data_IF_184223012705
#
_entry.id   IF_184223012705
#
_cell.length_a   1.000
_cell.length_b   1.000
_cell.length_c   1.000
_cell.angle_alpha   90.00
_cell.angle_beta   90.00
_cell.angle_gamma   90.00
#
_symmetry.space_group_name_H-M   'P 1'
#
loop_
_entity.id
_entity.type
_entity.pdbx_description
1 polymer ?
#
# COMPACT_ATOMS: atom_id res chain seq x y z
N UNK A 1 25.12 62.36 -38.29
CA UNK A 1 25.55 63.69 -37.50
C UNK A 1 24.72 63.51 -36.37
N UNK A 2 25.41 63.27 -35.10
CA UNK A 2 24.58 63.15 -33.35
C UNK A 2 24.00 62.16 -33.42
N UNK A 3 23.30 61.49 -32.43
CA UNK A 3 24.57 61.22 -31.00
C UNK A 3 24.11 61.71 -29.76
N UNK A 4 23.83 60.85 -28.80
CA UNK A 4 23.67 60.74 -27.19
C UNK A 4 23.10 60.07 -26.63
N UNK A 5 23.47 58.76 -25.85
CA UNK A 5 24.63 58.45 -24.99
C UNK A 5 23.40 57.55 -23.92
N UNK A 6 23.78 56.68 -23.60
CA UNK A 6 23.88 55.95 -22.23
C UNK A 6 24.66 56.47 -20.78
N UNK A 7 24.03 55.87 -19.85
CA UNK A 7 25.04 55.26 -19.33
C UNK A 7 24.64 53.55 -18.60
N UNK A 8 25.54 53.04 -18.23
CA UNK A 8 25.45 51.52 -17.62
C UNK A 8 25.54 51.55 -15.54
N UNK A 9 25.07 50.34 -15.44
CA UNK A 9 25.72 49.95 -14.14
C UNK A 9 25.33 48.31 -14.02
N UNK A 10 25.65 47.26 -14.22
CA UNK A 10 26.56 46.93 -13.51
C UNK A 10 25.56 45.84 -12.06
N UNK A 11 25.65 44.61 -12.81
CA UNK A 11 26.76 43.06 -11.69
C UNK A 11 26.12 43.03 -10.34
N UNK A 12 26.06 42.00 -10.22
CA UNK A 12 26.40 40.85 -8.94
C UNK A 12 26.33 39.39 -9.99
N UNK A 13 27.07 38.54 -9.62
CA UNK A 13 27.02 37.02 -10.00
C UNK A 13 27.39 36.63 -8.77
N UNK A 14 26.63 35.13 -8.75
CA UNK A 14 27.49 34.33 -7.75
C UNK A 14 27.66 32.81 -8.53
N UNK A 15 29.22 32.59 -8.96
CA UNK A 15 29.57 31.18 -9.13
C UNK A 15 29.94 30.76 -8.03
N UNK A 16 29.37 29.59 -7.37
CA UNK A 16 29.86 28.09 -6.20
C UNK A 16 29.72 26.84 -6.99
N UNK A 17 31.05 26.67 -7.70
CA UNK A 17 32.20 26.02 -7.39
C UNK A 17 32.27 25.00 -6.60
N UNK A 18 32.12 24.40 -6.87
CA UNK A 18 32.05 22.68 -6.72
C UNK A 18 33.55 21.94 -5.67
N UNK A 19 33.66 21.31 -5.28
CA UNK A 19 35.29 21.06 -4.77
C UNK A 19 34.77 19.65 -4.84
N UNK A 20 35.88 19.10 -5.44
CA UNK A 20 36.48 17.79 -5.22
C UNK A 20 35.91 16.14 -5.72
N UNK A 21 36.41 15.92 -6.91
CA UNK A 21 35.91 14.57 -7.00
C UNK A 21 37.34 14.36 -7.14
N UNK A 22 38.74 13.90 -6.47
CA UNK A 22 39.92 12.88 -6.79
C UNK A 22 39.14 11.31 -7.05
N UNK A 23 39.77 11.43 -8.29
CA UNK A 23 40.25 10.18 -8.89
C UNK A 23 41.30 9.52 -7.97
N UNK A 24 41.29 7.95 -7.63
CA UNK A 24 41.88 7.68 -7.28
C UNK A 24 41.73 5.91 -7.73
N UNK A 25 42.97 5.51 -8.35
CA UNK A 25 43.14 4.15 -9.35
C UNK A 25 44.32 3.14 -8.84
N UNK A 26 44.17 2.08 -8.57
CA UNK A 26 45.36 1.05 -8.13
C UNK A 26 45.87 1.22 -6.77
N UNK A 27 46.14 0.26 -5.68
CA UNK A 27 46.62 -1.29 -6.66
C UNK A 27 46.17 -2.40 -5.28
N UNK A 28 45.91 -3.67 -5.76
CA UNK A 28 46.05 -4.70 -4.89
C UNK A 28 46.69 -5.08 -3.45
N UNK A 29 46.03 -5.96 -2.42
CA UNK A 29 46.88 -6.53 -1.85
C UNK A 29 45.90 -7.42 -0.27
N UNK A 30 46.33 -8.94 -0.68
CA UNK A 30 46.02 -9.70 0.87
C UNK A 30 44.87 -9.55 1.48
N UNK A 31 44.49 -11.41 1.59
CA UNK A 31 43.60 -12.24 2.52
C UNK A 31 43.84 -11.35 4.00
N UNK A 32 42.24 -11.79 4.72
CA UNK A 32 42.23 -12.08 6.15
C UNK A 32 42.48 -13.34 6.95
N UNK A 33 43.01 -13.60 7.45
CA UNK A 33 43.05 -15.17 8.35
C UNK A 33 41.68 -15.19 9.29
N UNK A 34 41.58 -16.67 9.12
CA UNK A 34 40.52 -17.58 9.92
C UNK A 34 40.99 -17.19 11.33
N UNK A 35 39.92 -16.77 12.00
CA UNK A 35 39.83 -18.13 13.53
C UNK A 35 38.79 -17.21 14.92
N UNK A 36 37.92 -17.64 14.57
CA UNK A 36 37.33 -17.72 16.29
C UNK A 36 36.53 -19.56 16.28
N UNK A 37 36.47 -20.55 16.76
CA UNK A 37 36.03 -21.67 17.19
C UNK A 37 35.63 -21.25 18.81
N UNK A 38 33.91 -21.53 19.16
CA UNK A 38 34.07 -21.56 20.49
C UNK A 38 32.59 -22.54 20.39
N UNK A 39 33.65 -23.89 21.32
CA UNK A 39 32.23 -24.89 21.17
C UNK A 39 31.73 -24.49 22.94
N UNK A 40 30.53 -24.88 23.27
CA UNK A 40 29.48 -24.44 24.68
C UNK A 40 30.19 -24.91 26.24
N UNK A 41 30.05 -24.31 27.29
CA UNK A 41 30.04 -24.34 28.50
C UNK A 41 28.92 -24.21 29.00
N UNK A 42 28.53 -24.80 29.91
CA UNK A 42 27.50 -25.10 30.83
C UNK A 42 27.46 -24.01 32.01
N UNK A 43 26.25 -23.25 32.57
CA UNK A 43 26.40 -22.81 34.14
C UNK A 43 25.03 -23.26 34.84
N UNK A 44 24.81 -23.70 35.70
CA UNK A 44 24.15 -24.20 36.55
C UNK A 44 23.80 -23.02 37.76
N UNK A 45 23.00 -22.23 37.52
CA UNK A 45 22.40 -21.91 39.28
C UNK A 45 21.31 -21.58 39.50
N UNK A 46 21.13 -21.85 40.70
CA UNK A 46 20.56 -22.38 41.68
C UNK A 46 19.07 -21.23 41.98
N UNK A 47 17.53 -21.71 42.05
CA UNK A 47 17.07 -20.99 43.11
C UNK A 47 16.55 -19.56 43.28
N UNK A 48 15.34 -19.38 42.79
CA UNK A 48 14.70 -18.30 44.25
C UNK A 48 13.23 -18.22 43.71
N UNK A 49 12.10 -18.91 43.99
CA UNK A 49 10.56 -18.67 43.81
C UNK A 49 10.05 -17.54 43.52
N UNK A 50 9.35 -16.87 42.12
CA UNK A 50 8.28 -15.75 42.89
C UNK A 50 7.07 -15.67 41.88
N UNK A 51 6.01 -16.71 42.52
CA UNK A 51 4.39 -16.11 41.84
C UNK A 51 4.05 -14.95 41.44
N UNK A 52 3.39 -15.32 40.34
CA UNK A 52 2.16 -14.38 39.69
C UNK A 52 2.46 -13.23 39.39
N UNK A 53 2.40 -12.82 38.04
CA UNK A 53 1.86 -11.62 36.98
C UNK A 53 1.76 -11.85 36.13
N UNK A 54 1.32 -12.77 35.26
CA UNK A 54 0.83 -13.25 33.88
C UNK A 54 -0.26 -13.19 33.63
N UNK A 55 -0.38 -11.82 33.10
CA UNK A 55 -1.94 -11.41 32.45
C UNK A 55 -1.97 -9.76 32.92
N UNK A 56 -1.27 -9.40 31.49
CA UNK A 56 -1.81 -8.04 30.95
C UNK A 56 -1.15 -8.01 30.02
N UNK A 57 -1.28 -8.42 28.40
CA UNK A 57 -0.91 -8.26 27.35
C UNK A 57 -1.60 -7.39 27.06
N UNK A 58 -1.34 -5.53 26.84
CA UNK A 58 -1.87 -4.47 26.23
C UNK A 58 -2.72 -4.80 24.99
N UNK A 59 -3.76 -5.44 25.59
CA UNK A 59 -4.82 -5.39 24.28
C UNK A 59 -4.43 -4.02 22.96
N UNK A 60 -4.17 -4.54 21.92
CA UNK A 60 -4.33 -3.44 20.32
C UNK A 60 -4.83 -2.26 20.80
N UNK A 61 -4.04 -1.30 20.75
CA UNK A 61 -4.72 0.22 20.85
C UNK A 61 -5.99 0.36 19.58
N UNK A 62 -6.74 0.10 20.37
CA UNK A 62 -8.61 0.53 19.36
C UNK A 62 -8.32 1.92 19.66
N UNK A 63 -7.36 3.23 19.68
CA UNK A 63 -8.04 4.01 20.06
C UNK A 63 -8.16 4.87 18.86
N UNK A 64 -9.42 4.59 18.80
CA UNK A 64 -10.25 5.73 17.40
C UNK A 64 -9.63 6.96 17.21
N UNK A 65 -9.67 7.18 16.08
CA UNK A 65 -9.29 8.64 15.80
C UNK A 65 -10.22 8.99 16.60
N UNK A 66 -10.11 9.22 17.47
CA UNK A 66 -11.17 10.49 18.60
C UNK A 66 -11.03 11.90 18.31
N UNK A 67 -12.23 12.68 18.39
CA UNK A 67 -12.37 13.88 17.43
C UNK A 67 -11.31 15.14 17.82
N UNK A 68 -10.61 15.62 17.17
CA UNK A 68 -11.03 17.04 17.42
C UNK A 68 -11.76 17.38 17.21
N UNK A 69 -12.55 18.53 18.10
CA UNK A 69 -13.51 18.67 18.71
C UNK A 69 -14.52 19.05 17.77
N UNK A 70 -15.78 17.84 17.17
CA UNK A 70 -16.96 18.76 16.75
C UNK A 70 -17.66 18.03 15.30
N UNK A 71 -16.88 17.70 14.57
CA UNK A 71 -17.18 16.93 13.26
C UNK A 71 -17.23 15.13 12.74
N UNK A 72 -18.01 14.36 13.24
CA UNK A 72 -17.73 12.82 12.66
C UNK A 72 -18.26 13.37 11.02
N UNK A 73 -17.89 11.83 10.30
CA UNK A 73 -17.90 11.83 8.87
C UNK A 73 -19.22 11.54 9.35
N UNK A 74 -20.11 10.56 9.98
CA UNK A 74 -21.78 10.50 9.38
C UNK A 74 -22.19 11.97 9.36
N UNK A 75 -21.59 12.98 10.41
CA UNK A 75 -22.14 14.07 10.03
C UNK A 75 -22.32 14.86 8.86
N UNK A 76 -21.23 14.95 8.71
CA UNK A 76 -20.43 15.42 7.17
C UNK A 76 -21.65 14.84 6.09
N UNK A 77 -21.95 13.01 6.25
CA UNK A 77 -22.60 13.12 5.27
C UNK A 77 -24.22 13.55 5.21
N UNK A 78 -24.42 13.71 6.39
CA UNK A 78 -26.37 13.90 6.50
C UNK A 78 -26.20 15.11 6.25
N UNK A 79 -25.00 16.35 6.49
CA UNK A 79 -25.07 17.72 6.07
C UNK A 79 -25.37 18.18 4.79
N UNK A 80 -24.86 17.29 3.72
CA UNK A 80 -24.98 17.10 2.57
C UNK A 80 -25.79 16.19 1.85
N UNK A 81 -26.98 15.30 2.75
CA UNK A 81 -27.94 14.72 2.34
C UNK A 81 -27.32 13.30 1.63
N UNK A 82 -26.31 12.80 1.98
CA UNK A 82 -26.06 11.86 1.43
C UNK A 82 -25.75 10.64 2.29
N UNK A 83 -25.73 9.62 1.61
CA UNK A 83 -26.06 7.80 2.33
C UNK A 83 -24.95 7.41 1.64
N UNK A 84 -23.73 6.06 2.58
CA UNK A 84 -22.72 5.46 2.15
C UNK A 84 -23.27 4.26 2.49
N UNK A 85 -23.53 3.63 1.02
CA UNK A 85 -24.03 2.21 1.12
C UNK A 85 -23.73 0.98 0.56
N UNK A 86 -23.33 0.11 0.56
CA UNK A 86 -22.82 -0.97 -0.31
C UNK A 86 -23.53 -0.78 -1.61
N UNK A 87 -22.86 -1.02 -3.45
CA UNK A 87 -23.38 -1.18 -4.45
C UNK A 87 -23.28 -3.02 -4.68
N UNK A 88 -23.48 -3.40 -5.76
CA UNK A 88 -23.32 -4.61 -6.15
C UNK A 88 -21.31 -5.07 -6.29
N UNK A 89 -21.40 -5.76 -5.29
CA UNK A 89 -19.97 -6.61 -5.26
C UNK A 89 -19.33 -7.06 -6.35
N UNK A 90 -18.55 -6.11 -6.74
CA UNK A 90 -17.81 -6.44 -8.30
C UNK A 90 -16.19 -6.55 -7.69
N UNK A 91 -15.41 -6.46 -6.44
CA UNK A 91 -14.41 -7.24 -6.38
C UNK A 91 -14.24 -7.52 -4.77
N UNK A 92 -13.96 -8.82 -4.52
CA UNK A 92 -13.14 -9.64 -3.96
C UNK A 92 -12.08 -9.49 -3.48
N UNK A 93 -11.22 -8.42 -2.44
CA UNK A 93 -10.38 -7.83 -1.81
C UNK A 93 -9.36 -9.03 -0.68
N UNK A 94 -8.55 -9.75 -1.00
CA UNK A 94 -8.10 -10.58 0.07
C UNK A 94 -7.15 -10.04 0.46
N UNK A 95 -7.20 -9.61 1.48
CA UNK A 95 -5.96 -9.28 2.83
C UNK A 95 -5.03 -10.82 3.45
N UNK A 96 -4.07 -11.31 2.25
CA UNK A 96 -3.79 -12.36 2.87
C UNK A 96 -2.53 -12.19 4.03
N UNK A 97 -2.70 -11.38 4.58
CA UNK A 97 -1.67 -11.45 5.86
C UNK A 97 -0.61 -9.98 6.10
N UNK A 98 0.10 -9.69 7.22
CA UNK A 98 0.85 -9.12 7.63
C UNK A 98 2.51 -9.08 6.96
N UNK A 99 3.26 -10.15 6.61
CA UNK A 99 4.29 -10.70 6.58
C UNK A 99 4.54 -9.64 5.39
N UNK A 100 6.03 -9.33 5.50
CA UNK A 100 6.50 -8.10 4.17
C UNK A 100 7.82 -8.65 4.63
N UNK A 101 8.43 -8.25 3.88
CA UNK A 101 10.24 -7.98 3.31
C UNK A 101 10.26 -6.52 3.43
N UNK A 102 9.67 -5.48 3.65
CA UNK A 102 9.68 -4.13 4.53
C UNK A 102 8.85 -3.82 5.49
N UNK A 103 9.29 -2.73 6.12
CA UNK A 103 8.89 -1.84 7.24
C UNK A 103 8.82 -0.47 6.28
N UNK A 104 7.94 0.36 6.04
CA UNK A 104 8.04 1.18 4.98
C UNK A 104 6.83 1.87 5.98
N UNK A 105 7.04 3.30 6.27
CA UNK A 105 6.85 4.04 7.20
C UNK A 105 5.49 4.77 7.48
N UNK A 106 5.09 4.44 5.73
CA UNK A 106 3.30 5.11 5.42
C UNK A 106 2.24 3.84 5.40
N UNK A 107 2.54 2.93 5.99
CA UNK A 107 1.98 1.70 5.92
C UNK A 107 1.05 1.39 6.80
N UNK A 108 -0.22 1.28 6.29
CA UNK A 108 -1.71 1.56 6.83
C UNK A 108 -1.68 -0.14 7.46
N UNK A 109 -1.41 -1.65 6.97
CA UNK A 109 -1.20 -2.58 7.28
C UNK A 109 -0.77 -2.76 8.52
N UNK A 110 0.49 -1.90 8.63
CA UNK A 110 1.61 -1.87 9.52
C UNK A 110 2.27 -3.83 9.41
N UNK A 111 2.66 -3.81 7.97
CA UNK A 111 3.13 -4.98 7.83
C UNK A 111 4.93 -5.05 7.82
N UNK A 112 5.71 -6.61 7.95
CA UNK A 112 6.95 -6.26 8.42
C UNK A 112 7.17 -7.30 8.16
N UNK A 113 8.77 -7.47 8.54
CA UNK A 113 9.33 -9.06 8.29
C UNK A 113 9.18 -10.06 9.76
N UNK A 114 8.40 -9.29 10.80
CA UNK A 114 8.43 -10.22 12.07
C UNK A 114 6.95 -10.44 12.18
N UNK A 115 6.22 -10.04 11.14
CA UNK A 115 4.90 -10.31 11.57
C UNK A 115 4.21 -11.78 11.26
N UNK A 116 3.32 -12.22 11.74
CA UNK A 116 2.92 -14.19 12.22
C UNK A 116 1.36 -14.05 11.38
N UNK A 117 0.67 -12.88 11.39
CA UNK A 117 -0.09 -12.97 10.80
C UNK A 117 -0.57 -13.50 8.85
N UNK A 118 -0.68 -14.46 8.99
CA UNK A 118 -0.22 -15.08 7.16
C UNK A 118 -2.04 -16.09 7.18
N UNK A 119 -2.27 -15.85 6.00
CA UNK A 119 -3.58 -16.90 6.08
C UNK A 119 -3.03 -18.35 5.77
N UNK A 120 -3.83 -19.33 6.18
CA UNK A 120 -3.96 -20.68 5.39
C UNK A 120 -4.60 -21.32 4.66
N UNK A 121 -3.77 -22.34 3.99
CA UNK A 121 -4.73 -23.38 3.10
C UNK A 121 -6.08 -23.23 3.24
N UNK A 122 -6.30 -24.01 4.80
CA UNK A 122 -7.69 -24.02 5.08
C UNK A 122 -8.31 -22.69 4.73
N UNK A 123 -8.07 -21.84 5.15
CA UNK A 123 -8.84 -20.33 5.11
C UNK A 123 -8.97 -20.39 3.82
N UNK A 124 -7.88 -20.38 2.84
CA UNK A 124 -8.15 -20.11 1.14
C UNK A 124 -9.26 -21.00 0.94
N UNK A 125 -8.96 -22.72 0.75
CA UNK A 125 -10.06 -23.41 0.37
C UNK A 125 -11.64 -22.81 0.81
N UNK A 126 -11.96 -22.61 1.88
CA UNK A 126 -13.40 -21.48 2.14
C UNK A 126 -13.36 -20.54 1.52
N UNK A 127 -12.82 -19.63 1.56
CA UNK A 127 -12.51 -18.33 0.58
C UNK A 127 -13.01 -18.99 -0.93
N UNK A 128 -12.19 -19.55 -1.70
CA UNK A 128 -12.20 -20.38 -2.87
C UNK A 128 -13.79 -20.73 -3.15
N UNK A 129 -13.85 -21.80 -2.01
CA UNK A 129 -15.45 -22.56 -2.34
C UNK A 129 -16.31 -21.53 -2.31
N UNK A 130 -16.31 -20.17 -1.15
CA UNK A 130 -17.28 -19.02 -1.24
C UNK A 130 -17.66 -18.42 -2.70
N UNK A 131 -16.29 -18.33 -3.49
CA UNK A 131 -16.75 -17.40 -4.29
C UNK A 131 -16.90 -18.13 -5.75
N UNK A 132 -16.96 -19.20 -5.67
CA UNK A 132 -17.38 -19.97 -7.03
C UNK A 132 -19.07 -19.71 -6.52
N UNK A 133 -19.73 -19.21 -5.85
CA UNK A 133 -21.50 -19.30 -5.77
C UNK A 133 -21.33 -18.09 -5.90
N UNK A 134 -20.70 -16.87 -6.19
CA UNK A 134 -21.01 -15.99 -6.80
C UNK A 134 -20.63 -15.01 -8.19
N UNK A 135 -21.14 -13.73 -8.11
CA UNK A 135 -20.31 -13.35 -9.59
C UNK A 135 -19.60 -12.20 -9.50
N UNK A 136 -18.47 -12.42 -8.90
CA UNK A 136 -17.58 -11.39 -8.56
C UNK A 136 -16.49 -11.51 -9.84
N UNK A 137 -16.32 -11.00 -10.14
CA UNK A 137 -15.11 -10.88 -11.58
C UNK A 137 -13.74 -10.68 -11.03
N UNK A 138 -13.72 -9.89 -9.78
CA UNK A 138 -12.35 -9.47 -10.27
C UNK A 138 -11.97 -9.74 -8.28
N UNK A 139 -10.35 -10.37 -8.37
CA UNK A 139 -9.67 -10.80 -6.86
C UNK A 139 -9.01 -9.76 -6.61
N UNK A 140 -8.84 -8.88 -5.33
CA UNK A 140 -7.83 -7.92 -5.71
C UNK A 140 -6.97 -9.00 -4.37
N UNK A 141 -5.85 -9.18 -4.66
CA UNK A 141 -4.84 -9.61 -3.81
C UNK A 141 -3.74 -9.07 -3.06
N UNK A 142 -3.66 -8.68 -1.28
CA UNK A 142 -3.57 -7.28 -1.14
C UNK A 142 -2.56 -8.13 0.56
N UNK A 143 -1.89 -7.70 1.28
CA UNK A 143 -1.59 -7.79 2.69
C UNK A 143 -0.45 -7.09 2.79
N UNK A 144 0.53 -7.97 3.34
CA UNK A 144 2.25 -7.28 3.65
C UNK A 144 2.51 -7.42 2.30
N UNK A 145 3.48 -8.44 1.74
CA UNK A 145 3.84 -8.70 0.49
C UNK A 145 3.04 -10.34 0.20
N UNK A 146 2.10 -9.82 -0.72
CA UNK A 146 1.04 -11.45 -0.28
C UNK A 146 1.66 -12.55 -1.29
N UNK A 147 3.01 -12.36 -1.86
CA UNK A 147 3.20 -13.09 -2.32
C UNK A 147 4.34 -14.17 -1.55
N UNK A 148 4.20 -13.83 -0.32
CA UNK A 148 4.87 -14.28 0.87
C UNK A 148 4.07 -15.22 0.98
N UNK A 149 3.25 -15.27 1.03
CA UNK A 149 1.90 -16.51 1.86
C UNK A 149 2.53 -17.86 1.10
N UNK A 150 2.63 -18.85 2.33
CA UNK A 150 2.83 -20.01 1.54
C UNK A 150 2.47 -20.58 0.68
N UNK A 151 0.96 -20.09 0.75
CA UNK A 151 -0.34 -20.99 -0.33
C UNK A 151 -0.18 -20.08 -1.39
N UNK A 152 0.42 -19.25 -2.21
CA UNK A 152 0.61 -17.64 -3.09
C UNK A 152 0.18 -18.29 -4.36
N UNK A 153 1.10 -19.01 -4.88
CA UNK A 153 0.62 -20.24 -5.85
C UNK A 153 -0.45 -21.05 -6.47
N UNK A 154 -0.74 -22.11 -5.37
CA UNK A 154 -1.95 -22.24 -5.09
C UNK A 154 -3.01 -21.47 -5.21
N UNK A 155 -3.34 -20.35 -4.61
CA UNK A 155 -4.46 -19.14 -4.25
C UNK A 155 -4.97 -18.77 -6.15
N UNK A 156 -3.52 -18.46 -6.48
CA UNK A 156 -3.56 -17.87 -7.94
C UNK A 156 -3.87 -18.80 -8.31
N UNK A 157 -3.38 -19.89 -8.99
CA UNK A 157 -3.97 -20.88 -9.66
C UNK A 157 -5.28 -21.29 -9.71
N UNK A 158 -5.64 -21.94 -8.21
CA UNK A 158 -6.85 -22.10 -8.43
C UNK A 158 -8.21 -20.10 -8.81
N UNK A 159 -7.49 -19.38 -8.47
CA UNK A 159 -8.51 -17.89 -8.64
C UNK A 159 -8.15 -18.42 -10.18
N UNK A 160 -7.43 -18.74 -11.44
CA UNK A 160 -7.60 -18.43 -12.37
C UNK A 160 -8.27 -19.34 -12.98
N UNK A 161 -8.96 -20.80 -12.08
CA UNK A 161 -9.34 -21.73 -12.63
C UNK A 161 -11.09 -21.53 -12.88
N UNK A 162 -11.38 -20.76 -11.87
CA UNK A 162 -12.92 -20.47 -11.39
C UNK A 162 -13.33 -19.40 -12.79
N UNK A 163 -14.30 -19.79 -13.20
CA UNK A 163 -14.63 -19.61 -14.27
C UNK A 163 -14.83 -18.31 -14.53
N UNK A 164 -15.63 -17.44 -13.26
CA UNK A 164 -16.36 -16.10 -13.11
C UNK A 164 -15.20 -15.10 -13.38
N UNK A 165 -13.77 -15.42 -12.62
CA UNK A 165 -12.96 -14.56 -12.02
C UNK A 165 -12.04 -14.44 -13.01
N UNK A 166 -12.56 -13.03 -13.52
CA UNK A 166 -11.52 -12.22 -15.01
C UNK A 166 -9.92 -12.04 -14.61
N UNK A 167 -10.43 -11.04 -13.86
CA UNK A 167 -9.19 -10.47 -13.20
C UNK A 167 -8.44 -11.03 -11.88
N UNK A 168 -7.49 -11.47 -11.60
CA UNK A 168 -6.37 -11.59 -10.32
C UNK A 168 -5.79 -10.69 -10.32
N UNK A 169 -5.46 -9.42 -8.96
CA UNK A 169 -4.41 -8.60 -9.11
C UNK A 169 -3.34 -8.92 -7.83
N UNK A 170 -2.14 -8.37 -8.45
CA UNK A 170 -1.36 -8.74 -7.14
C UNK A 170 -0.93 -7.51 -6.69
N UNK A 171 -1.04 -6.82 -5.23
CA UNK A 171 -0.45 -5.74 -5.07
C UNK A 171 0.61 -5.64 -4.48
N UNK A 172 1.75 -5.84 -5.56
CA UNK A 172 3.05 -6.34 -5.04
C UNK A 172 3.90 -4.88 -4.85
N UNK A 173 4.94 -5.12 -3.66
CA UNK A 173 5.83 -4.06 -3.26
C UNK A 173 7.14 -3.87 -4.36
N UNK A 174 7.48 -4.92 -5.20
CA UNK A 174 8.20 -4.73 -6.44
C UNK A 174 9.58 -5.35 -5.61
N UNK A 175 9.95 -5.13 -4.85
CA UNK A 175 11.19 -5.60 -4.20
C UNK A 175 11.46 -6.73 -4.03
N UNK A 176 9.87 -7.69 -3.36
CA UNK A 176 9.94 -10.00 -3.20
C UNK A 176 10.03 -10.08 -4.32
N UNK A 177 10.17 -9.37 -5.81
CA UNK A 177 10.60 -9.86 -6.96
C UNK A 177 11.91 -10.12 -7.00
N UNK A 178 12.80 -9.50 -5.82
CA UNK A 178 14.26 -9.98 -6.15
C UNK A 178 14.94 -10.49 -4.78
N UNK A 179 13.98 -11.02 -3.95
CA UNK A 179 14.61 -11.00 -3.02
C UNK A 179 14.74 -13.35 -2.76
N UNK A 180 15.81 -13.55 -1.99
CA UNK A 180 16.30 -15.02 -2.33
C UNK A 180 15.20 -16.08 -1.84
N UNK A 181 14.68 -17.07 -2.95
CA UNK A 181 13.65 -17.58 -2.93
C UNK A 181 12.56 -17.07 -3.94
N UNK A 182 12.50 -16.36 -4.24
CA UNK A 182 11.58 -15.30 -5.15
C UNK A 182 11.26 -15.50 -6.66
N UNK A 183 12.99 -15.62 -6.93
CA UNK A 183 12.90 -15.86 -8.58
C UNK A 183 12.53 -16.45 -9.40
N UNK A 184 11.28 -16.95 -8.96
CA UNK A 184 10.16 -18.06 -9.96
C UNK A 184 8.90 -16.43 -10.00
N UNK A 185 9.18 -15.80 -9.01
CA UNK A 185 7.64 -15.16 -9.13
C UNK A 185 7.48 -14.31 -9.88
N UNK A 186 8.24 -13.31 -10.54
CA UNK A 186 8.02 -12.61 -12.04
C UNK A 186 7.31 -13.23 -12.93
N UNK A 187 7.86 -14.31 -13.67
CA UNK A 187 7.74 -15.71 -14.62
C UNK A 187 6.15 -16.31 -14.27
N UNK A 188 5.88 -16.47 -13.00
CA UNK A 188 4.91 -16.78 -12.98
C UNK A 188 3.87 -16.27 -12.91
N UNK A 189 3.62 -14.66 -12.09
CA UNK A 189 2.69 -14.12 -12.58
C UNK A 189 2.13 -13.25 -13.51
N UNK A 190 3.62 -13.58 -14.76
CA UNK A 190 3.24 -13.06 -15.72
C UNK A 190 2.73 -14.32 -16.87
N UNK A 191 2.83 -15.80 -16.91
CA UNK A 191 2.66 -17.16 -17.11
C UNK A 191 0.58 -17.47 -16.49
N UNK A 192 0.66 -16.72 -15.32
CA UNK A 192 -1.26 -16.66 -14.82
C UNK A 192 -1.56 -15.18 -15.31
N UNK A 193 -0.89 -14.41 -16.49
CA UNK A 193 -1.38 -13.13 -16.51
C UNK A 193 -2.17 -12.37 -15.08
N UNK A 194 -1.43 -12.54 -14.04
CA UNK A 194 -1.82 -11.69 -12.72
C UNK A 194 -1.18 -10.35 -13.30
N UNK A 195 -2.56 -9.35 -13.35
CA UNK A 195 -2.25 -8.04 -13.07
C UNK A 195 -1.87 -7.06 -12.12
N UNK A 196 -0.55 -6.71 -12.18
CA UNK A 196 0.34 -6.17 -11.03
C UNK A 196 -0.14 -4.55 -10.58
N UNK A 197 -0.16 -4.32 -9.37
CA UNK A 197 -0.66 -2.58 -8.58
C UNK A 197 0.42 -2.58 -8.25
N UNK A 198 1.66 -1.90 -8.39
CA UNK A 198 3.24 -1.76 -7.67
C UNK A 198 3.04 -0.78 -7.30
N UNK A 199 3.69 -1.00 -5.55
CA UNK A 199 3.81 0.47 -4.76
C UNK A 199 5.09 1.07 -5.16
N UNK A 200 4.85 2.22 -5.59
CA UNK A 200 5.87 3.17 -6.32
C UNK A 200 6.19 4.63 -5.90
N UNK A 201 6.03 4.95 -4.69
CA UNK A 201 5.87 6.31 -4.02
C UNK A 201 6.17 7.70 -4.68
N UNK A 202 7.57 7.23 -5.68
CA UNK A 202 8.17 8.49 -6.40
C UNK A 202 9.12 7.86 -7.53
N UNK A 203 9.15 8.33 -8.53
CA UNK A 203 10.34 8.40 -9.68
C UNK A 203 11.45 8.55 -9.26
N UNK A 204 11.57 9.27 -7.77
CA UNK A 204 12.99 10.04 -7.56
C UNK A 204 13.36 9.20 -5.87
N UNK A 205 14.92 9.02 -6.87
CA UNK A 205 15.63 7.73 -5.02
C UNK A 205 15.46 7.83 -3.82
N UNK A 206 15.84 9.68 -4.00
CA UNK A 206 15.94 10.05 -2.11
C UNK A 206 14.09 10.46 -1.41
N UNK A 207 13.13 10.17 -2.63
CA UNK A 207 11.84 10.21 -2.13
C UNK A 207 11.31 8.77 -1.49
N UNK A 208 11.71 7.72 -2.59
CA UNK A 208 11.48 6.54 -2.17
C UNK A 208 12.02 5.80 -1.23
N UNK A 209 13.69 5.69 -1.31
CA UNK A 209 14.29 5.59 0.31
C UNK A 209 14.00 5.94 1.47
N UNK A 210 13.61 7.66 1.43
CA UNK A 210 13.26 8.17 2.80
C UNK A 210 11.49 7.32 3.15
N UNK A 211 11.16 6.83 2.36
CA UNK A 211 9.52 6.31 2.87
C UNK A 211 9.52 5.27 3.26
N UNK A 212 10.82 4.37 2.09
CA UNK A 212 10.61 2.60 2.21
C UNK A 212 11.99 1.68 2.87
N UNK A 213 13.15 2.87 2.86
CA UNK A 213 14.06 2.51 3.39
C UNK A 213 15.40 2.85 2.18
N UNK A 214 16.57 2.45 2.64
CA UNK A 214 17.48 2.74 1.72
C UNK A 214 17.95 1.36 0.67
N UNK A 215 17.79 2.17 -0.67
CA UNK A 215 18.06 0.68 -1.67
C UNK A 215 17.21 0.10 -2.37
N UNK A 216 15.56 0.39 -1.81
CA UNK A 216 14.73 0.48 -2.20
C UNK A 216 14.18 0.76 -3.52
N UNK A 217 14.61 2.27 -4.17
CA UNK A 217 14.65 2.62 -5.54
C UNK A 217 15.51 1.55 -6.25
N UNK A 218 16.57 1.26 -6.32
CA UNK A 218 17.25 1.08 -7.02
C UNK A 218 16.67 -0.61 -7.26
N UNK A 219 16.64 -1.13 -6.33
CA UNK A 219 15.18 -2.69 -6.67
C UNK A 219 14.13 -2.53 -6.97
N UNK A 220 13.12 -1.35 -7.19
CA UNK A 220 12.36 -1.31 -7.65
C UNK A 220 12.35 -0.58 -8.76
N UNK A 221 13.35 -0.35 -9.59
CA UNK A 221 13.40 -0.03 -11.02
C UNK A 221 14.30 -1.11 -11.67
N UNK A 222 15.08 -2.28 -10.99
CA UNK A 222 15.24 -3.43 -11.01
C UNK A 222 14.25 -4.49 -11.71
N UNK A 223 12.95 -4.24 -10.63
CA UNK A 223 12.28 -5.32 -10.77
C UNK A 223 10.92 -4.70 -12.07
N UNK A 224 10.61 -3.63 -11.95
CA UNK A 224 10.24 -3.28 -12.90
C UNK A 224 10.80 -3.16 -14.63
N UNK A 225 12.14 -3.32 -14.78
CA UNK A 225 12.57 -3.67 -15.44
C UNK A 225 12.53 -5.27 -16.12
N UNK A 226 12.47 -6.02 -15.18
CA UNK A 226 12.34 -6.96 -15.47
C UNK A 226 10.57 -7.68 -15.62
N UNK A 227 9.48 -6.83 -15.19
CA UNK A 227 8.22 -7.00 -15.60
C UNK A 227 8.29 -6.86 -16.76
N UNK A 228 8.59 -5.39 -17.12
CA UNK A 228 8.25 -4.89 -18.60
C UNK A 228 9.92 -5.53 -20.07
N UNK A 229 10.69 -6.27 -19.07
CA UNK A 229 10.88 -7.70 -20.23
C UNK A 229 10.47 -8.96 -20.13
N UNK A 230 9.64 -9.16 -19.52
CA UNK A 230 8.26 -10.01 -19.49
C UNK A 230 7.16 -9.70 -20.31
N UNK A 231 6.81 -8.35 -20.30
CA UNK A 231 6.01 -8.23 -21.58
C UNK A 231 4.90 -6.99 -20.52
N UNK A 232 5.43 -6.84 -19.39
CA UNK A 232 4.18 -6.11 -18.73
C UNK A 232 4.42 -4.78 -18.97
N UNK A 233 2.85 -4.17 -19.11
CA UNK A 233 2.66 -2.59 -19.96
C UNK A 233 2.82 -2.62 -21.39
N UNK A 234 3.41 -3.88 -21.97
CA UNK A 234 4.00 -3.94 -23.86
C UNK A 234 2.73 -4.61 -24.79
N UNK A 235 2.38 -6.19 -23.43
CA UNK A 235 1.55 -6.58 -24.08
C UNK A 235 -0.10 -6.51 -23.43
N UNK A 236 -0.96 -6.47 -24.25
CA UNK A 236 -2.74 -6.03 -23.68
C UNK A 236 -2.75 -7.25 -22.53
N UNK A 237 -2.69 -8.27 -22.06
CA UNK A 237 -3.03 -9.19 -21.53
C UNK A 237 -1.70 -9.21 -19.88
N UNK A 238 -0.66 -8.40 -19.98
CA UNK A 238 0.31 -8.23 -19.14
C UNK A 238 -0.11 -6.69 -18.18
N UNK A 239 -0.93 -6.36 -17.61
CA UNK A 239 -1.17 -4.66 -16.82
C UNK A 239 -0.16 -4.43 -15.89
N UNK A 240 0.61 -3.74 -15.76
CA UNK A 240 1.51 -3.08 -14.91
C UNK A 240 0.66 -1.48 -14.66
N UNK A 241 0.32 -1.91 -13.21
CA UNK A 241 -0.11 -0.43 -12.85
C UNK A 241 0.81 0.34 -11.80
N UNK A 242 0.69 1.40 -11.58
CA UNK A 242 1.79 1.94 -10.45
C UNK A 242 1.08 3.07 -9.49
N UNK A 243 1.54 2.84 -7.76
CA UNK A 243 0.58 3.82 -6.90
C UNK A 243 1.74 4.62 -6.30
N UNK A 244 1.39 5.76 -6.14
CA UNK A 244 2.08 6.64 -5.55
C UNK A 244 1.31 7.06 -4.03
N UNK A 245 1.93 7.42 -2.99
CA UNK A 245 1.45 7.76 -2.08
C UNK A 245 2.49 9.11 -1.47
N UNK A 246 1.87 10.25 -1.11
CA UNK A 246 2.61 10.73 -0.23
C UNK A 246 3.87 10.88 0.21
N UNK A 247 5.06 11.40 0.34
CA UNK A 247 6.30 11.37 1.45
C UNK A 247 5.56 11.92 2.91
N UNK A 248 4.42 12.64 2.74
CA UNK A 248 4.10 13.74 4.04
C UNK A 248 2.31 13.30 4.21
N UNK A 249 2.35 14.31 5.00
CA UNK A 249 1.07 14.89 5.63
C UNK A 249 0.28 15.83 4.83
N UNK A 250 0.36 15.59 3.43
CA UNK A 250 -0.43 16.51 2.40
C UNK A 250 -1.28 15.75 1.53
N UNK A 251 -2.12 16.00 0.85
CA UNK A 251 -3.03 15.10 -0.30
C UNK A 251 -1.81 14.97 -1.82
N UNK A 252 -2.33 14.17 -2.48
CA UNK A 252 -1.74 13.58 -3.54
C UNK A 252 -2.19 14.72 -4.87
N UNK A 253 -1.36 15.14 -5.34
CA UNK A 253 -1.33 16.36 -6.54
C UNK A 253 -2.53 15.65 -7.61
N UNK A 254 -2.79 16.25 -8.73
CA UNK A 254 -3.62 15.87 -9.50
C UNK A 254 -3.04 14.82 -10.11
N UNK A 255 -3.92 13.30 -10.18
CA UNK A 255 -3.54 12.07 -10.87
C UNK A 255 -3.40 11.98 -12.57
N UNK A 256 -3.37 12.63 -13.05
CA UNK A 256 -3.68 12.80 -14.41
C UNK A 256 -2.06 13.80 -15.38
N UNK A 257 -1.52 14.37 -14.70
CA UNK A 257 -0.66 15.37 -14.67
C UNK A 257 0.42 14.54 -13.84
N UNK A 258 -0.11 13.84 -12.51
CA UNK A 258 1.26 13.01 -12.04
C UNK A 258 1.64 11.83 -13.05
N UNK A 259 0.32 10.92 -14.07
CA UNK A 259 0.68 10.29 -14.24
C UNK A 259 1.58 10.29 -15.71
N UNK A 260 1.39 11.63 -15.85
CA UNK A 260 2.28 12.05 -17.78
C UNK A 260 3.62 11.97 -17.09
N UNK A 261 3.96 13.10 -15.64
CA UNK A 261 5.45 13.38 -15.02
C UNK A 261 5.78 12.00 -15.08
N UNK A 262 5.35 10.45 -13.70
CA UNK A 262 5.64 9.73 -14.18
C UNK A 262 6.24 8.84 -15.84
N UNK A 263 4.87 9.09 -16.43
CA UNK A 263 5.16 8.16 -17.86
C UNK A 263 6.60 8.66 -18.40
N UNK A 264 6.73 10.21 -18.55
CA UNK A 264 7.91 11.05 -19.00
C UNK A 264 8.98 10.25 -18.47
N UNK A 265 9.85 10.32 -16.88
CA UNK A 265 10.53 10.42 -16.47
C UNK A 265 11.16 8.88 -16.19
N UNK A 266 10.28 8.01 -15.85
CA UNK A 266 10.31 6.71 -15.84
C UNK A 266 11.39 6.42 -17.32
N UNK A 267 10.38 6.85 -18.41
CA UNK A 267 10.28 6.18 -19.80
C UNK A 267 11.75 6.76 -19.95
N UNK A 268 12.25 7.90 -19.79
CA UNK A 268 13.32 9.02 -20.62
C UNK A 268 14.67 8.31 -20.00
N UNK A 269 14.47 8.55 -18.48
CA UNK A 269 15.46 7.93 -17.79
C UNK A 269 16.06 6.55 -17.20
N UNK A 270 15.02 5.85 -17.44
CA UNK A 270 15.13 4.36 -17.01
C UNK A 270 14.66 2.76 -17.79
N UNK A 271 14.20 3.62 -18.71
CA UNK A 271 13.56 2.43 -20.44
C UNK A 271 12.20 1.92 -19.38
N UNK A 272 11.45 2.61 -18.41
CA UNK A 272 10.27 2.01 -17.70
C UNK A 272 8.81 1.83 -18.54
N UNK A 273 8.56 0.99 -18.74
CA UNK A 273 6.69 1.25 -19.14
C UNK A 273 6.03 1.18 -18.36
N UNK A 274 4.83 1.30 -18.14
CA UNK A 274 3.29 1.19 -17.23
C UNK A 274 2.34 1.99 -17.38
N UNK A 275 1.05 0.65 -17.27
CA UNK A 275 -0.52 1.27 -17.64
C UNK A 275 -0.95 2.10 -17.15
N UNK A 276 -1.18 2.53 -16.25
CA UNK A 276 -1.91 3.51 -15.05
C UNK A 276 -1.26 3.76 -13.79
N UNK A 277 -0.83 5.17 -13.76
CA UNK A 277 -1.17 5.53 -12.26
C UNK A 277 -1.79 5.87 -11.71
N UNK A 278 -1.82 5.61 -10.06
CA UNK A 278 -3.48 5.81 -9.36
C UNK A 278 -2.45 6.32 -8.15
N UNK A 279 -3.18 7.60 -7.51
CA UNK A 279 -2.98 8.11 -6.68
C UNK A 279 -3.34 8.06 -5.76
N UNK A 280 -3.04 8.16 -3.93
CA UNK A 280 -3.67 7.53 -3.06
C UNK A 280 -3.70 8.63 -1.95
N UNK A 281 -4.41 8.75 -0.88
CA UNK A 281 -4.08 9.96 -0.01
C UNK A 281 -3.57 8.81 1.24
N UNK A 282 -2.33 9.56 2.18
CA UNK A 282 -1.92 8.33 3.11
C UNK A 282 -3.30 8.34 4.55
N UNK A 283 -3.61 7.23 4.52
CA UNK A 283 -4.81 7.16 5.90
C UNK A 283 -4.06 6.87 6.90
N UNK A 284 -4.83 7.86 7.84
CA UNK A 284 -4.00 8.42 8.68
C UNK A 284 -4.48 6.99 10.12
N UNK A 285 -4.12 5.81 9.65
CA UNK A 285 -3.91 4.74 10.47
C UNK A 285 -2.32 3.64 10.72
N UNK A 286 -2.48 3.09 11.22
CA UNK A 286 -1.25 2.13 11.23
C UNK A 286 -0.13 2.86 11.70
N UNK A 287 1.19 2.79 10.95
CA UNK A 287 2.32 3.16 10.87
C UNK A 287 2.50 4.96 10.94
N UNK A 288 1.65 5.08 9.69
CA UNK A 288 1.75 6.50 9.45
C UNK A 288 0.98 7.29 10.39
N UNK A 289 -0.24 6.77 10.48
CA UNK A 289 -0.86 7.59 12.66
C UNK A 289 0.38 7.61 13.30
N UNK A 290 0.69 6.38 13.41
CA UNK A 290 1.85 6.29 14.95
C UNK A 290 3.19 7.69 14.27
N UNK A 291 3.52 7.74 13.03
CA UNK A 291 4.43 8.32 12.63
C UNK A 291 3.83 10.14 12.97
N UNK A 292 2.61 10.44 12.56
CA UNK A 292 1.99 11.46 12.68
C UNK A 292 2.20 12.33 14.14
N UNK A 293 1.45 11.12 15.20
CA UNK A 293 1.64 11.16 16.95
C UNK A 293 2.99 11.45 17.06
N UNK A 294 4.20 10.82 16.43
CA UNK A 294 4.96 11.24 17.36
C UNK A 294 5.92 12.62 16.72
N UNK A 295 5.41 13.13 15.57
CA UNK A 295 5.80 14.60 14.87
C UNK A 295 4.72 15.56 15.57
N UNK A 296 3.69 15.18 16.73
CA UNK A 296 2.90 16.03 16.71
C UNK A 296 2.05 16.72 15.37
N UNK A 297 1.66 15.98 14.42
CA UNK A 297 1.28 16.64 13.06
C UNK A 297 -0.41 15.89 12.76
N UNK A 298 -0.84 15.23 13.60
CA UNK A 298 -1.77 13.75 13.72
C UNK A 298 -3.29 14.92 13.51
N UNK A 299 -3.15 16.13 13.94
CA UNK A 299 -4.66 16.80 14.36
C UNK A 299 -4.55 17.94 13.65
N UNK A 300 -3.58 18.43 12.76
CA UNK A 300 -3.25 19.36 11.46
C UNK A 300 -4.07 18.26 10.00
N UNK A 301 -2.95 17.15 10.51
CA UNK A 301 -3.12 16.22 9.19
C UNK A 301 -4.96 15.73 9.01
N UNK A 302 -5.53 15.60 10.15
CA UNK A 302 -6.82 15.22 10.19
C UNK A 302 -7.98 16.50 10.17
N UNK A 303 -7.67 17.66 10.14
CA UNK A 303 -7.73 18.98 9.98
C UNK A 303 -7.96 18.93 8.49
N UNK A 304 -6.96 18.77 8.06
CA UNK A 304 -6.71 18.84 6.59
C UNK A 304 -7.78 18.21 5.68
N UNK A 305 -7.86 16.19 6.31
CA UNK A 305 -8.76 15.56 5.01
C UNK A 305 -10.22 16.22 6.14
N UNK A 306 -10.48 16.78 6.98
CA UNK A 306 -12.09 17.23 7.35
C UNK A 306 -12.33 18.47 6.25
N UNK A 307 -11.38 19.08 6.14
CA UNK A 307 -11.64 20.76 5.66
C UNK A 307 -11.11 20.03 3.63
N UNK A 308 -10.92 19.40 3.53
CA UNK A 308 -10.91 18.89 2.06
C UNK A 308 -12.08 17.73 1.90
N UNK A 309 -13.01 17.51 2.93
CA UNK A 309 -13.89 17.09 2.28
C UNK A 309 -14.63 17.23 1.24
N UNK A 310 -14.81 15.89 -0.13
CA UNK A 310 -15.56 16.32 -1.10
C UNK A 310 -16.87 15.07 -1.65
N UNK A 311 -17.82 15.88 -1.09
CA UNK A 311 -19.05 14.81 -1.55
C UNK A 311 -19.09 14.07 -2.75
N UNK A 312 -18.40 14.86 -3.95
CA UNK A 312 -18.42 14.13 -5.07
C UNK A 312 -17.85 12.62 -5.16
N UNK A 313 -16.74 12.44 -4.07
CA UNK A 313 -15.92 11.18 -4.10
C UNK A 313 -16.74 10.35 -4.09
N UNK A 314 -18.46 10.33 -3.18
CA UNK A 314 -19.04 9.12 -2.49
C UNK A 314 -18.86 8.33 -2.73
N UNK A 315 -19.71 8.49 -4.47
CA UNK A 315 -20.17 7.25 -5.42
C UNK A 315 -19.29 6.74 -6.17
N UNK A 316 -17.98 7.22 -6.01
CA UNK A 316 -16.85 6.21 -6.30
C UNK A 316 -15.66 5.45 -5.17
N UNK A 317 -16.63 5.49 -4.20
CA UNK A 317 -15.96 5.06 -2.97
C UNK A 317 -15.79 3.20 -3.16
N UNK A 318 -14.36 3.12 -3.01
CA UNK A 318 -13.99 1.54 -2.76
C UNK A 318 -15.08 0.40 -2.02
N UNK A 319 -15.51 1.24 -0.68
CA UNK A 319 -16.19 0.24 0.44
C UNK A 319 -17.62 0.11 -0.68
N UNK A 320 -17.81 0.63 -1.37
CA UNK A 320 -19.06 0.54 -2.29
C UNK A 320 -19.16 -0.69 -2.96
N UNK A 321 -18.33 -1.05 -3.35
CA UNK A 321 -18.20 -2.54 -4.13
C UNK A 321 -17.11 -3.43 -4.29
N UNK A 322 -16.04 -3.26 -3.05
CA UNK A 322 -15.47 -4.25 -3.04
C UNK A 322 -15.90 -4.69 -1.31
N UNK A 323 -15.61 -5.81 -1.39
CA UNK A 323 -15.68 -6.74 -0.23
C UNK A 323 -14.19 -6.85 -0.08
N UNK A 324 -13.59 -7.16 1.70
CA UNK A 324 -12.54 -6.98 2.37
C UNK A 324 -12.50 -8.16 2.93
N UNK A 325 -11.18 -9.07 2.54
CA UNK A 325 -11.74 -9.97 3.85
C UNK A 325 -10.30 -10.51 4.08
N UNK A 326 -10.24 -10.83 5.27
CA UNK A 326 -8.95 -10.65 6.24
C UNK A 326 -8.49 -12.26 6.01
N UNK A 327 -6.87 -12.37 6.49
CA UNK A 327 -6.38 -13.64 6.70
C UNK A 327 -6.66 -14.92 7.58
N UNK A 328 -7.75 -14.42 8.32
CA UNK A 328 -8.90 -15.98 8.61
C UNK A 328 -10.40 -16.08 8.38
N UNK A 329 -10.24 -15.06 7.17
CA UNK A 329 -11.68 -14.89 6.31
C UNK A 329 -12.99 -14.11 7.16
N UNK A 330 -12.59 -13.51 7.77
CA UNK A 330 -12.75 -11.84 8.39
C UNK A 330 -13.79 -11.24 7.30
N UNK A 331 -15.09 -10.54 7.97
CA UNK A 331 -15.19 -9.76 6.62
C UNK A 331 -15.33 -8.34 7.16
N UNK A 332 -15.12 -7.43 6.26
CA UNK A 332 -15.11 -5.84 6.30
C UNK A 332 -15.50 -5.11 4.92
N UNK A 333 -16.08 -3.55 5.46
CA UNK A 333 -16.20 -3.01 4.23
C UNK A 333 -15.01 -2.57 3.36
N UNK A 334 -14.00 -2.22 3.54
CA UNK A 334 -12.95 -2.25 3.12
C UNK A 334 -11.46 -2.52 3.88
N UNK A 335 -10.25 -2.32 3.32
CA UNK A 335 -9.02 -2.95 3.32
C UNK A 335 -8.60 -1.92 4.83
N UNK A 336 -9.40 -0.49 5.18
CA UNK A 336 -9.07 0.12 5.84
C UNK A 336 -9.65 0.07 7.35
N UNK A 337 -11.08 -0.07 7.25
CA UNK A 337 -12.06 -0.54 8.40
C UNK A 337 -11.13 -1.82 8.81
N UNK A 338 -10.77 -2.86 7.79
CA UNK A 338 -9.65 -4.56 8.12
C UNK A 338 -8.61 -3.58 9.14
N UNK A 339 -8.10 -2.83 8.99
CA UNK A 339 -6.95 -2.32 9.75
C UNK A 339 -7.24 -1.76 11.15
N UNK A 340 -8.37 -1.08 11.25
CA UNK A 340 -9.30 -0.89 12.06
C UNK A 340 -9.90 -1.86 13.16
N UNK A 341 -9.95 -3.29 12.44
CA UNK A 341 -10.93 -4.10 13.42
C UNK A 341 -12.46 -3.72 13.33
N UNK A 342 -12.30 -3.03 12.34
CA UNK A 342 -13.84 -2.52 12.24
C UNK A 342 -14.70 -3.80 11.22
N UNK A 343 -14.96 -5.04 11.97
CA UNK A 343 -15.08 -6.22 11.18
C UNK A 343 -16.81 -6.34 11.41
N UNK A 344 -17.10 -6.77 10.18
CA UNK A 344 -18.79 -6.99 10.24
C UNK A 344 -19.36 -8.27 11.51
N UNK A 345 -20.35 -7.12 11.67
CA UNK A 345 -21.01 -8.12 13.15
C UNK A 345 -22.13 -8.58 13.00
N UNK A 346 -23.02 -9.76 12.89
CA UNK A 346 -24.40 -9.74 13.88
C UNK A 346 -24.17 -9.84 15.14
N UNK A 347 -24.68 -10.95 15.69
CA UNK A 347 -24.62 -12.07 17.07
C UNK A 347 -23.57 -12.06 17.36
N UNK A 348 -22.52 -12.78 16.51
CA UNK A 348 -20.92 -12.87 16.17
C UNK A 348 -20.33 -12.38 15.05
N UNK A 349 -18.74 -12.18 15.25
CA UNK A 349 -18.21 -11.68 13.97
C UNK A 349 -18.48 -12.73 12.60
N UNK A 350 -18.94 -12.12 11.58
CA UNK A 350 -18.81 -12.88 10.24
C UNK A 350 -17.41 -12.99 9.56
N UNK A 351 -17.23 -14.25 8.90
CA UNK A 351 -16.63 -14.63 8.24
C UNK A 351 -17.32 -14.77 6.92
N UNK A 352 -16.41 -14.73 5.70
CA UNK A 352 -16.93 -14.92 4.02
C UNK A 352 -18.05 -15.65 3.88
N UNK A 353 -17.58 -16.69 4.27
CA UNK A 353 -18.56 -18.04 4.31
C UNK A 353 -19.94 -18.32 4.75
N UNK A 354 -20.30 -17.28 6.09
CA UNK A 354 -21.07 -17.38 6.74
C UNK A 354 -21.80 -16.17 5.48
N UNK A 355 -21.48 -15.45 4.44
CA UNK A 355 -22.11 -14.40 4.13
C UNK A 355 -23.20 -15.57 2.74
N UNK A 356 -24.06 -14.71 2.30
CA UNK A 356 -25.26 -15.17 0.99
C UNK A 356 -24.64 -14.16 0.15
N UNK A 357 -24.30 -14.38 -1.14
CA UNK A 357 -23.94 -13.71 -1.61
C UNK A 357 -25.01 -12.77 -2.42
N UNK A 358 -26.18 -12.74 -2.40
CA UNK A 358 -27.16 -12.34 -3.18
C UNK A 358 -27.56 -11.36 -2.02
N UNK A 359 -27.52 -11.52 -0.92
CA UNK A 359 -27.92 -10.12 0.36
C UNK A 359 -26.68 -9.10 0.80
N UNK A 360 -25.64 -8.99 -0.51
CA UNK A 360 -24.65 -7.85 -0.10
C UNK A 360 -25.30 -6.21 -0.63
N UNK A 361 -25.66 -6.58 -1.33
CA UNK A 361 -26.06 -5.18 -2.21
C UNK A 361 -27.42 -4.11 -1.21
N UNK A 362 -26.89 -3.10 -0.87
CA UNK A 362 -27.69 -1.64 -0.16
C UNK A 362 -27.61 -2.37 1.44
N UNK A 363 -27.15 -3.16 1.63
CA UNK A 363 -26.30 -3.40 2.88
C UNK A 363 -25.45 -1.83 3.58
N UNK A 364 -25.58 -1.54 4.57
CA UNK A 364 -25.08 0.14 5.31
C UNK A 364 -23.21 -0.38 5.34
N UNK A 365 -22.96 0.63 4.99
CA UNK A 365 -21.35 0.44 5.48
C UNK A 365 -20.45 0.70 6.68
N UNK A 366 -19.73 0.34 7.14
CA UNK A 366 -18.97 0.75 9.08
C UNK A 366 -18.15 2.17 8.03
N UNK A 367 -18.80 2.86 9.27
CA UNK A 367 -17.93 4.66 8.65
C UNK A 367 -16.92 4.97 10.05
N UNK A 368 -16.43 5.73 9.97
CA UNK A 368 -15.03 6.02 10.88
C UNK A 368 -14.50 7.49 10.38
N UNK A 369 -13.83 8.21 11.12
CA UNK A 369 -13.26 9.25 10.84
C UNK A 369 -11.83 9.05 10.03
N UNK A 370 -11.66 7.95 9.42
CA UNK A 370 -10.46 7.82 8.78
C UNK A 370 -11.10 7.74 7.42
N UNK A 371 -12.23 7.73 7.17
CA UNK A 371 -13.24 7.62 5.97
C UNK A 371 -12.74 8.95 4.77
N UNK A 372 -12.85 9.86 5.96
CA UNK A 372 -12.14 11.57 5.36
C UNK A 372 -11.18 11.36 4.65
N UNK A 373 -10.09 10.13 4.51
CA UNK A 373 -8.82 10.08 3.83
C UNK A 373 -9.58 10.13 2.87
N UNK A 374 -10.08 9.00 2.35
CA UNK A 374 -10.81 8.52 0.94
C UNK A 374 -11.27 9.53 0.61
N UNK A 375 -11.99 10.68 0.86
CA UNK A 375 -12.89 11.63 0.50
C UNK A 375 -11.88 12.82 0.23
N UNK A 376 -10.93 13.28 0.92
CA UNK A 376 -10.52 14.10 0.59
C UNK A 376 -9.86 14.47 -0.42
N UNK A 377 -10.30 15.84 -0.84
CA UNK A 377 -9.67 16.59 -2.59
C UNK A 377 -10.10 15.65 -3.57
N UNK A 378 -9.57 14.71 -4.35
CA UNK A 378 -10.12 13.93 -5.42
C UNK A 378 -10.56 13.13 -4.91
N UNK A 379 -10.65 12.48 -3.97
CA UNK A 379 -11.21 11.17 -3.32
C UNK A 379 -10.06 10.49 -3.29
N UNK A 380 -9.90 9.16 -3.15
CA UNK A 380 -8.55 8.13 -2.67
C UNK A 380 -9.32 6.93 -2.30
N UNK A 381 -9.24 6.17 -3.61
CA UNK A 381 -9.05 4.60 -3.46
C UNK A 381 -7.99 3.79 -3.90
N UNK A 382 -7.61 2.34 -3.56
CA UNK A 382 -7.28 1.43 -4.05
C UNK A 382 -6.77 0.87 -5.75
N UNK A 383 -7.79 2.03 -6.20
CA UNK A 383 -7.96 2.21 -7.79
C UNK A 383 -7.81 3.81 -8.64
N UNK A 384 -7.00 4.85 -7.08
CA UNK A 384 -6.93 5.87 -7.55
C UNK A 384 -7.97 7.05 -7.47
N UNK A 385 -7.56 7.99 -8.19
CA UNK A 385 -8.57 9.42 -7.56
C UNK A 385 -9.76 9.29 -8.18
N UNK A 386 -11.23 9.17 -7.81
CA UNK A 386 -12.20 9.31 -7.57
C UNK A 386 -13.03 10.14 -8.31
N UNK A 387 -12.89 11.62 -8.28
CA UNK A 387 -13.34 12.31 -9.43
C UNK A 387 -12.28 12.78 -10.10
N UNK A 388 -11.79 13.15 -11.31
CA UNK A 388 -11.11 13.54 -12.20
C UNK A 388 -10.89 15.09 -11.37
N UNK A 389 -10.30 15.67 -11.48
CA UNK A 389 -9.87 17.31 -10.93
C UNK A 389 -10.59 18.43 -12.01
N UNK A 390 -11.69 19.28 -11.34
CA UNK A 390 -12.71 19.44 -12.06
C UNK A 390 -11.44 21.03 -11.95
N UNK A 391 -11.40 20.94 -13.39
CA UNK A 391 -11.47 22.84 -13.42
C UNK A 391 -12.34 23.81 -13.01
#
# INVERSE_FOLDING_TARGET
MKGGRSPTSSRIGARSQNPGVRRFAATLGSDPPDSWILAPGSFFCVLCPLLRLFSLVPSVDTAAIDPVAGLSFSRALATHSLELRRARTEILQLNVGKLCDLTCVHCHVNAGPKRKEVITRQTVDRILNWLTETNIPTVDITGGAPEMAPDFRYLVEELRSIRQVETVIDRCNLTILLEPGYEWLAEFLAAQRVKIVASLPCYQPTNVNAQRGDGVFDCSIRALQRLNRLGYARQPDLTLDLVYNPNGDFLPPDQTELEADYKRELKQNLGIDFNRLYTIANMPIGRFAAWLRHNGRLDAYMDLLMKSFNPASISGLMCRNTLSVGWRGEVYDCDFNQQLGMQWRKQKPLFVWDLDPGQLEGQSILMGNHCFGCTAGAGSSCGGALVAAGG
#
